data_IF_078530942475
#
_entry.id   IF_078530942475
#
_cell.length_a   1.000
_cell.length_b   1.000
_cell.length_c   1.000
_cell.angle_alpha   90.00
_cell.angle_beta   90.00
_cell.angle_gamma   90.00
#
_symmetry.space_group_name_H-M   'P 1'
#
loop_
_entity.id
_entity.type
_entity.pdbx_description
1 polymer ?
#
# COMPACT_ATOMS: atom_id res chain seq x y z
N UNK A 1 24.34 -26.29 -17.84
CA UNK A 1 24.30 -25.57 -15.83
C UNK A 1 25.02 -24.00 -15.60
N UNK A 2 25.51 -23.52 -16.65
CA UNK A 2 25.90 -21.96 -16.71
C UNK A 2 24.72 -21.12 -17.02
N UNK A 3 24.10 -21.20 -17.58
CA UNK A 3 22.59 -21.05 -17.87
C UNK A 3 21.55 -20.46 -16.65
N UNK A 4 21.74 -21.76 -16.02
CA UNK A 4 20.91 -21.98 -14.59
C UNK A 4 21.48 -20.81 -13.39
N UNK A 5 23.00 -20.80 -13.38
CA UNK A 5 23.86 -20.13 -12.47
C UNK A 5 23.47 -18.49 -12.47
N UNK A 6 22.80 -18.04 -14.13
CA UNK A 6 22.74 -16.64 -14.59
C UNK A 6 21.57 -16.36 -14.27
N UNK A 7 20.28 -17.39 -14.17
CA UNK A 7 19.08 -17.28 -13.48
C UNK A 7 18.94 -16.85 -12.86
N UNK A 8 19.83 -17.64 -12.03
CA UNK A 8 19.98 -17.21 -9.87
C UNK A 8 20.36 -15.74 -9.90
N UNK A 9 21.30 -15.52 -10.51
CA UNK A 9 21.80 -13.84 -9.95
C UNK A 9 20.82 -13.07 -10.74
N UNK A 10 19.82 -13.26 -11.73
CA UNK A 10 19.12 -11.93 -12.57
C UNK A 10 17.45 -12.28 -11.22
N UNK A 11 17.51 -13.45 -10.89
CA UNK A 11 16.55 -13.29 -10.18
C UNK A 11 16.61 -13.06 -8.67
N UNK A 12 18.18 -13.24 -7.86
CA UNK A 12 18.39 -12.24 -7.07
C UNK A 12 18.53 -10.73 -6.92
N UNK A 13 19.03 -9.77 -8.41
CA UNK A 13 19.17 -8.76 -8.68
C UNK A 13 17.38 -8.29 -8.53
N UNK A 14 16.73 -9.07 -9.17
CA UNK A 14 15.46 -8.44 -9.22
C UNK A 14 14.39 -8.32 -7.84
N UNK A 15 14.76 -9.71 -7.36
CA UNK A 15 14.42 -9.35 -5.76
C UNK A 15 14.44 -8.22 -4.75
N UNK A 16 15.86 -8.23 -5.25
CA UNK A 16 16.68 -6.49 -4.52
C UNK A 16 15.98 -5.75 -5.01
N UNK A 17 15.79 -5.79 -5.86
CA UNK A 17 15.31 -3.91 -6.53
C UNK A 17 13.90 -3.93 -6.29
N UNK A 18 13.22 -5.24 -6.02
CA UNK A 18 11.51 -5.21 -5.47
C UNK A 18 11.71 -4.67 -3.98
N UNK A 19 12.36 -5.38 -3.62
CA UNK A 19 12.73 -4.94 -2.00
C UNK A 19 13.06 -3.69 -1.64
N UNK A 20 14.18 -3.44 -2.46
CA UNK A 20 14.72 -1.56 -2.22
C UNK A 20 12.95 -0.79 -2.82
N UNK A 21 12.67 -1.24 -4.03
CA UNK A 21 11.30 -0.22 -3.92
C UNK A 21 10.54 -0.66 -2.36
N UNK A 22 9.88 -1.44 -2.10
CA UNK A 22 9.18 -1.51 -1.29
C UNK A 22 9.46 -1.11 -0.23
N UNK A 23 10.78 -0.47 0.20
CA UNK A 23 11.39 -0.41 1.63
C UNK A 23 11.36 1.29 1.43
N UNK A 24 11.34 2.10 -0.07
CA UNK A 24 11.39 3.53 -0.20
C UNK A 24 10.02 3.71 0.01
N UNK A 25 9.23 2.56 -0.17
CA UNK A 25 7.33 3.11 -0.18
C UNK A 25 6.91 3.20 1.50
N UNK A 26 7.65 1.78 2.07
CA UNK A 26 7.82 2.28 3.83
C UNK A 26 8.72 3.09 4.07
N UNK A 27 9.72 3.79 3.81
CA UNK A 27 10.09 5.35 4.16
C UNK A 27 9.29 6.59 4.22
N UNK A 28 8.10 6.73 2.70
CA UNK A 28 7.69 7.48 2.02
C UNK A 28 6.48 7.59 2.94
N UNK A 29 5.82 6.13 3.56
CA UNK A 29 4.51 5.96 4.63
C UNK A 29 4.92 6.54 5.82
N UNK A 30 6.40 6.76 6.29
CA UNK A 30 6.76 7.35 8.09
C UNK A 30 6.35 8.72 8.13
N UNK A 31 6.34 9.26 6.67
CA UNK A 31 6.24 10.76 6.54
C UNK A 31 4.70 11.48 6.00
N UNK A 32 3.95 10.34 6.26
CA UNK A 32 2.94 10.40 5.94
C UNK A 32 1.74 11.00 7.88
N UNK A 33 1.64 11.97 7.66
CA UNK A 33 1.27 12.26 9.31
C UNK A 33 -0.77 12.40 9.15
N UNK A 34 -1.31 11.63 9.43
CA UNK A 34 -2.45 11.19 9.71
C UNK A 34 -3.75 12.46 9.52
N UNK A 35 -3.33 13.18 10.99
CA UNK A 35 -3.55 14.46 11.60
C UNK A 35 -3.65 15.62 11.08
N UNK A 36 -2.42 15.74 10.23
CA UNK A 36 -2.31 16.57 9.30
C UNK A 36 -1.90 16.30 7.95
N UNK A 37 -2.85 15.91 6.96
CA UNK A 37 -1.79 14.93 6.38
C UNK A 37 -2.37 16.53 5.49
N UNK A 38 -1.09 16.53 4.40
CA UNK A 38 -0.98 17.01 3.15
C UNK A 38 -1.70 16.75 2.11
N UNK A 39 -2.86 16.92 1.23
CA UNK A 39 -3.35 16.56 0.21
C UNK A 39 -2.41 15.80 -1.23
N UNK A 40 -1.54 16.52 -1.29
CA UNK A 40 -0.65 16.26 -2.06
C UNK A 40 0.43 15.05 -1.67
N UNK A 41 0.78 14.73 -0.61
CA UNK A 41 1.17 13.52 0.15
C UNK A 41 1.27 12.38 -0.18
N UNK A 42 -0.10 12.46 0.30
CA UNK A 42 -1.18 11.42 0.03
C UNK A 42 -1.44 10.82 -1.34
N UNK A 43 -2.30 12.11 -2.29
CA UNK A 43 -2.05 11.43 -3.43
C UNK A 43 -1.01 10.89 -4.21
N UNK A 44 0.43 11.98 -4.13
CA UNK A 44 1.53 10.96 -4.30
C UNK A 44 1.71 9.46 -3.90
N UNK A 45 1.81 9.05 -2.59
CA UNK A 45 1.72 8.35 -1.79
C UNK A 45 0.49 6.70 -2.28
N UNK A 46 -0.61 7.42 -2.97
CA UNK A 46 -1.14 6.65 -3.23
C UNK A 46 -1.25 6.13 -4.68
N UNK A 47 -0.90 6.95 -5.48
CA UNK A 47 -0.36 6.87 -6.61
C UNK A 47 1.32 5.52 -6.72
N UNK A 48 1.65 5.65 -5.81
CA UNK A 48 3.07 5.19 -5.83
C UNK A 48 2.88 3.64 -4.87
N UNK A 49 1.99 3.62 -4.67
CA UNK A 49 1.43 2.53 -4.31
C UNK A 49 0.37 1.90 -4.81
N UNK A 50 0.07 1.95 -5.97
CA UNK A 50 -0.87 1.22 -6.61
C UNK A 50 -0.95 -0.35 -7.31
N UNK A 51 0.84 -0.36 -7.22
CA UNK A 51 1.41 -1.61 -7.73
C UNK A 51 1.97 -2.30 -6.80
N UNK A 52 1.39 -2.10 -4.98
CA UNK A 52 2.08 -2.86 -4.28
C UNK A 52 1.49 -4.53 -4.73
N UNK A 53 0.32 -4.78 -4.83
CA UNK A 53 -0.32 -6.16 -5.04
C UNK A 53 0.55 -6.86 -6.24
N UNK A 54 0.98 -5.96 -6.98
CA UNK A 54 1.83 -6.92 -8.32
C UNK A 54 3.81 -7.03 -7.64
N UNK A 55 3.95 -6.09 -7.49
CA UNK A 55 5.03 -6.01 -6.34
C UNK A 55 5.33 -7.38 -5.53
N UNK A 56 4.33 -7.37 -4.72
CA UNK A 56 4.51 -9.10 -3.61
C UNK A 56 4.19 -10.07 -4.67
N UNK A 57 3.39 -10.15 -5.67
CA UNK A 57 3.38 -11.29 -6.80
C UNK A 57 4.38 -11.45 -6.94
N UNK A 58 5.02 -10.36 -7.86
CA UNK A 58 6.37 -10.73 -8.55
C UNK A 58 7.45 -11.34 -7.48
N UNK A 59 7.77 -10.62 -6.42
CA UNK A 59 8.67 -11.22 -5.50
C UNK A 59 8.47 -12.81 -4.92
N UNK A 60 7.42 -13.10 -4.46
CA UNK A 60 7.14 -14.18 -4.51
C UNK A 60 7.32 -15.17 -5.48
N UNK A 61 6.55 -14.95 -6.68
CA UNK A 61 7.23 -15.79 -8.02
C UNK A 61 8.77 -15.70 -8.48
N UNK A 62 9.53 -14.95 -8.47
CA UNK A 62 10.84 -14.77 -8.05
C UNK A 62 11.36 -16.06 -7.35
N UNK A 63 10.93 -15.77 -6.15
CA UNK A 63 11.71 -16.75 -5.37
C UNK A 63 10.98 -17.90 -5.19
N UNK A 64 10.18 -18.47 -5.68
CA UNK A 64 9.74 -19.80 -6.32
C UNK A 64 10.96 -20.18 -7.15
N UNK A 65 11.02 -19.41 -8.00
CA UNK A 65 11.46 -19.84 -9.58
C UNK A 65 13.47 -19.84 -8.95
N UNK A 66 13.63 -18.99 -7.64
CA UNK A 66 14.96 -19.20 -7.39
C UNK A 66 15.37 -20.57 -6.94
N UNK A 67 14.04 -20.90 -5.84
CA UNK A 67 14.20 -22.21 -5.30
C UNK A 67 14.80 -23.43 -6.17
N UNK A 68 13.83 -23.53 -7.02
CA UNK A 68 13.60 -24.18 -7.91
C UNK A 68 14.89 -24.29 -8.92
N UNK A 69 15.67 -23.52 -9.15
CA UNK A 69 16.60 -22.99 -9.80
C UNK A 69 18.03 -23.39 -8.61
N UNK A 70 17.62 -23.19 -7.46
CA UNK A 70 18.98 -23.67 -6.69
C UNK A 70 18.77 -25.02 -6.08
N UNK A 71 17.24 -25.75 -6.02
CA UNK A 71 17.10 -27.46 -6.10
C UNK A 71 17.82 -28.09 -7.76
N UNK A 72 17.55 -27.44 -8.87
CA UNK A 72 18.07 -27.72 -10.12
C UNK A 72 19.60 -28.48 -9.92
N UNK A 73 20.86 -27.03 -8.94
CA UNK A 73 21.90 -27.18 -9.16
C UNK A 73 22.55 -27.65 -8.32
N UNK A 74 21.42 -28.07 -6.97
CA UNK A 74 21.94 -28.89 -5.73
C UNK A 74 20.41 -29.17 -5.63
N UNK A 75 20.27 -30.50 -5.28
CA UNK A 75 18.86 -31.66 -4.92
C UNK A 75 18.89 -31.26 -3.21
N UNK A 76 20.47 -31.44 -2.82
CA UNK A 76 20.40 -30.86 -1.14
C UNK A 76 20.21 -29.48 -0.91
N UNK A 77 20.06 -28.45 -1.69
CA UNK A 77 19.45 -27.55 -1.21
C UNK A 77 18.26 -27.24 -0.23
N UNK A 78 18.13 -26.76 0.72
CA UNK A 78 17.10 -26.37 1.58
C UNK A 78 16.03 -25.14 1.07
N UNK A 79 15.10 -25.25 0.90
CA UNK A 79 14.50 -23.85 0.20
C UNK A 79 13.85 -22.92 1.29
N UNK A 80 14.07 -21.68 1.17
CA UNK A 80 13.87 -21.01 2.26
C UNK A 80 12.57 -19.89 1.72
N UNK A 81 12.40 -19.26 2.45
CA UNK A 81 11.14 -18.28 2.89
C UNK A 81 10.85 -17.41 3.59
N UNK A 82 12.34 -17.36 4.18
CA UNK A 82 12.64 -15.79 5.32
C UNK A 82 12.43 -14.72 5.00
N UNK A 83 12.86 -14.25 3.19
CA UNK A 83 12.58 -13.26 2.93
C UNK A 83 11.53 -12.90 2.07
N UNK A 84 10.39 -13.21 2.27
CA UNK A 84 8.90 -13.30 1.99
C UNK A 84 8.54 -12.84 2.93
N UNK A 85 8.78 -13.62 4.17
CA UNK A 85 8.05 -12.92 5.63
C UNK A 85 8.46 -11.91 5.61
N UNK A 86 10.15 -10.92 5.37
CA UNK A 86 10.34 -10.12 5.69
C UNK A 86 9.98 -9.09 4.71
N UNK A 87 9.31 -9.48 3.59
CA UNK A 87 9.17 -8.58 2.55
C UNK A 87 7.71 -8.45 3.24
N UNK A 88 6.74 -9.56 3.32
CA UNK A 88 5.25 -8.75 3.89
C UNK A 88 5.07 -8.36 5.31
N UNK A 89 6.26 -8.47 6.24
CA UNK A 89 6.60 -7.38 7.57
C UNK A 89 6.21 -6.47 7.13
N UNK A 90 6.83 -6.05 6.01
CA UNK A 90 6.81 -4.24 5.11
C UNK A 90 5.90 -4.22 4.61
N UNK A 91 5.56 -5.03 3.62
CA UNK A 91 4.43 -5.04 2.59
C UNK A 91 2.84 -4.44 3.07
N UNK A 92 3.01 -5.17 4.52
CA UNK A 92 1.57 -5.48 5.43
C UNK A 92 1.70 -3.24 5.96
N UNK A 93 2.88 -2.81 6.59
CA UNK A 93 2.88 -1.92 6.83
C UNK A 93 2.44 -0.52 5.95
N UNK A 94 2.55 -0.54 4.70
CA UNK A 94 2.52 -0.06 3.86
C UNK A 94 1.15 -0.04 3.12
N UNK A 95 0.59 -1.37 3.23
CA UNK A 95 -0.84 -1.37 3.12
C UNK A 95 -2.23 -1.09 4.19
N UNK A 96 -1.66 -0.62 5.40
CA UNK A 96 -2.17 -0.38 6.55
C UNK A 96 -1.94 1.34 6.72
N UNK A 97 -1.24 2.33 5.50
CA UNK A 97 -1.22 3.42 5.96
C UNK A 97 -1.77 4.00 5.00
N UNK A 98 -2.05 3.13 3.52
CA UNK A 98 -2.80 3.53 2.34
C UNK A 98 -4.31 3.08 2.64
N UNK A 99 -4.39 2.19 3.52
CA UNK A 99 -5.93 2.34 4.13
C UNK A 99 -6.63 2.96 5.05
N UNK A 100 -5.84 3.98 5.76
CA UNK A 100 -5.53 4.48 6.74
C UNK A 100 -6.42 5.95 6.08
N UNK A 101 -4.99 6.11 5.22
CA UNK A 101 -5.61 7.37 4.03
C UNK A 101 -7.10 7.27 3.45
N UNK A 102 -7.51 6.12 3.22
CA UNK A 102 -8.63 6.17 2.11
C UNK A 102 -9.95 6.27 3.16
N UNK A 103 -9.77 5.54 4.49
CA UNK A 103 -10.38 5.60 5.48
C UNK A 103 -11.03 7.37 5.89
N UNK A 104 -9.59 7.86 6.53
CA UNK A 104 -9.87 9.16 6.47
C UNK A 104 -10.47 10.49 5.51
N UNK A 105 -10.48 10.07 4.14
CA UNK A 105 -10.79 10.33 2.95
C UNK A 105 -12.39 10.22 3.24
N UNK A 106 -13.11 9.24 3.45
CA UNK A 106 -14.25 9.15 3.46
C UNK A 106 -14.93 9.52 4.67
N UNK A 107 -14.07 9.99 5.89
CA UNK A 107 -14.97 10.59 6.83
C UNK A 107 -14.93 12.43 6.70
N UNK A 108 -14.04 12.84 5.86
CA UNK A 108 -14.37 14.00 5.67
C UNK A 108 -15.31 14.75 4.67
N UNK A 109 -15.79 13.17 3.57
CA UNK A 109 -17.43 13.82 3.19
C UNK A 109 -18.40 13.71 3.66
N UNK A 110 -18.06 13.34 5.07
CA UNK A 110 -19.99 13.48 5.72
C UNK A 110 -20.28 14.26 6.01
N UNK A 111 -18.83 15.23 6.37
CA UNK A 111 -19.43 16.17 7.55
C UNK A 111 -19.68 17.65 7.20
N UNK A 112 -20.84 17.51 5.89
CA UNK A 112 -21.13 18.94 5.37
C UNK A 112 -22.44 18.87 4.69
N UNK A 113 -23.37 18.29 5.53
CA UNK A 113 -24.70 18.50 5.16
C UNK A 113 -25.55 18.52 6.64
N UNK A 114 -25.08 19.40 7.24
CA UNK A 114 -26.29 20.14 8.69
C UNK A 114 -26.24 21.02 9.11
N UNK A 115 -26.90 22.40 7.49
CA UNK A 115 -26.77 23.45 8.38
C UNK A 115 -28.35 23.81 7.48
N UNK A 116 -29.28 23.98 7.36
CA UNK A 116 -30.21 23.85 6.61
C UNK A 116 -31.35 24.91 7.98
N UNK A 117 -31.22 26.25 7.42
CA UNK A 117 -32.01 27.80 8.28
C UNK A 117 -33.08 27.31 8.07
N UNK A 118 -34.00 27.27 8.75
CA UNK A 118 -35.62 27.73 8.89
C UNK A 118 -35.55 29.10 9.27
N UNK A 119 -35.26 29.40 8.27
CA UNK A 119 -35.74 31.79 8.93
C UNK A 119 -36.92 31.68 7.82
N UNK A 120 -38.03 31.73 8.19
CA UNK A 120 -38.97 33.27 7.15
C UNK A 120 -40.27 32.63 6.97
N UNK A 121 -41.04 33.00 6.90
CA UNK A 121 -42.02 33.62 6.50
C UNK A 121 -43.61 33.67 7.09
N UNK A 122 -44.33 34.69 7.19
CA UNK A 122 -45.28 35.70 7.36
C UNK A 122 -46.16 34.57 7.63
N UNK A 123 -47.69 35.38 9.24
CA UNK A 123 -49.03 34.93 8.70
C UNK A 123 -49.40 36.18 10.09
N UNK A 124 -50.24 37.35 9.57
CA UNK A 124 -50.79 38.21 10.48
C UNK A 124 -51.58 37.97 11.71
N UNK A 125 -51.71 38.99 12.43
CA UNK A 125 -52.50 39.01 14.06
C UNK A 125 -53.85 38.69 13.12
N UNK A 126 -55.12 38.19 14.01
CA UNK A 126 -56.14 38.81 13.60
C UNK A 126 -56.91 37.97 15.34
N UNK A 127 -57.17 39.36 15.99
CA UNK A 127 -58.20 39.90 17.21
C UNK A 127 -59.52 39.21 16.87
N UNK A 128 -60.49 38.88 17.67
CA UNK A 128 -61.79 38.76 17.54
C UNK A 128 -62.48 39.02 19.25
N UNK A 129 -63.01 39.56 19.81
CA UNK A 129 -63.18 39.69 20.96
C UNK A 129 -64.06 38.55 21.29
#
# INVERSE_FOLDING_TARGET
MEDIKIKVKILQAKNNAIYERLTSLYESSEKININNMELRSAETFMADTEILSVIRQEFSSNLDKLNAYLLQLNPDHTVEYSSLISFDGVYTRVERVRSLIMTYRSKSSTSSTSHESAAQNKGLPLMVK
#
